data_IF_563533487120
#
_entry.id   IF_563533487120
#
_cell.length_a   1.000
_cell.length_b   1.000
_cell.length_c   1.000
_cell.angle_alpha   90.00
_cell.angle_beta   90.00
_cell.angle_gamma   90.00
#
_symmetry.space_group_name_H-M   'P 1'
#
loop_
_entity.id
_entity.type
_entity.pdbx_description
1 polymer ?
#
# COMPACT_ATOMS: atom_id res chain seq x y z
N UNK A 1 -1.37 0.17 5.58
CA UNK A 1 -0.16 -1.20 5.25
C UNK A 1 -1.30 -2.38 6.50
N UNK A 2 -0.87 -3.71 5.09
CA UNK A 2 -1.82 -4.77 5.73
C UNK A 2 -0.58 -5.74 6.58
N UNK A 3 -1.36 -6.29 8.12
CA UNK A 3 -0.98 -7.13 8.59
C UNK A 3 -1.39 -9.09 8.30
N UNK A 4 -0.24 -9.59 8.20
CA UNK A 4 -0.73 -11.33 7.50
C UNK A 4 0.15 -12.08 8.37
N UNK A 5 -0.18 -13.11 8.60
CA UNK A 5 0.65 -14.29 9.05
C UNK A 5 2.26 -14.52 8.73
N UNK A 6 2.41 -14.13 7.22
CA UNK A 6 3.41 -13.79 7.04
C UNK A 6 4.31 -12.91 6.37
N UNK A 7 3.73 -11.82 7.25
CA UNK A 7 4.52 -10.41 7.46
C UNK A 7 3.78 -8.98 6.66
N UNK A 8 3.91 -8.15 6.93
CA UNK A 8 3.79 -7.20 6.37
C UNK A 8 3.45 -7.35 4.82
N UNK A 9 2.35 -6.12 4.26
CA UNK A 9 1.57 -6.53 2.43
C UNK A 9 1.31 -5.04 2.83
N UNK A 10 1.67 -4.37 1.88
CA UNK A 10 1.01 -2.87 1.20
C UNK A 10 0.11 -2.85 0.19
N UNK A 11 -0.77 -2.68 0.25
CA UNK A 11 -2.02 -1.96 -0.40
C UNK A 11 -1.98 -0.07 -0.89
N UNK A 12 -1.73 -0.32 -2.33
CA UNK A 12 -2.11 1.41 -3.04
C UNK A 12 -3.27 1.87 -3.39
N UNK A 13 -3.58 2.39 -2.81
CA UNK A 13 -4.77 2.83 -3.61
C UNK A 13 -5.54 4.49 -3.53
N UNK A 14 -6.18 5.47 -4.34
CA UNK A 14 -6.22 6.39 -4.14
C UNK A 14 -6.68 6.56 -2.83
N UNK A 15 -6.64 7.47 -2.22
CA UNK A 15 -6.71 8.61 -0.90
C UNK A 15 -8.26 8.76 -0.68
N UNK A 16 -9.35 9.22 -1.72
CA UNK A 16 -10.62 9.18 -1.75
C UNK A 16 -11.32 7.38 -1.80
N UNK A 17 -10.41 6.60 -2.03
CA UNK A 17 -10.81 5.14 -2.06
C UNK A 17 -10.53 4.75 -0.80
N UNK A 18 -11.88 3.49 -0.17
CA UNK A 18 -11.38 2.72 0.92
C UNK A 18 -11.11 1.06 0.38
N UNK A 19 -10.17 0.48 1.16
CA UNK A 19 -9.92 -0.65 0.77
C UNK A 19 -10.74 -1.83 0.88
N UNK A 20 -11.08 -2.77 0.08
CA UNK A 20 -11.98 -3.60 0.63
C UNK A 20 -11.28 -4.82 1.41
N UNK A 21 -10.85 -5.13 2.42
CA UNK A 21 -10.24 -6.25 3.24
C UNK A 21 -10.32 -7.99 2.60
N UNK A 22 -12.04 -7.77 2.23
CA UNK A 22 -12.12 -9.13 1.53
C UNK A 22 -10.79 -9.50 0.20
N UNK A 23 -11.30 -8.45 -0.54
CA UNK A 23 -10.55 -8.41 -1.89
C UNK A 23 -9.59 -8.43 -1.84
N UNK A 24 -8.92 -7.83 -1.06
CA UNK A 24 -7.43 -8.13 -0.19
C UNK A 24 -6.66 -9.34 -0.01
N UNK A 25 -7.45 -10.03 1.07
CA UNK A 25 -7.20 -11.57 1.08
C UNK A 25 -7.69 -12.51 -0.02
N UNK A 26 -8.40 -11.65 -0.28
CA UNK A 26 -8.28 -12.91 -2.05
C UNK A 26 -7.15 -12.86 -2.83
N UNK A 27 -6.63 -11.13 -2.87
CA UNK A 27 -5.27 -11.03 -3.85
C UNK A 27 -4.20 -11.79 -3.27
N UNK A 28 -3.96 -11.54 -2.02
CA UNK A 28 -3.04 -12.54 -0.91
C UNK A 28 -3.24 -13.72 -0.36
N UNK A 29 -4.03 -14.41 -1.22
CA UNK A 29 -4.36 -15.93 -0.46
C UNK A 29 -3.96 -16.39 0.62
N UNK A 30 -4.87 -15.17 1.54
CA UNK A 30 -5.23 -15.55 2.92
C UNK A 30 -6.20 -15.43 3.63
N UNK A 31 -6.65 -15.66 4.43
CA UNK A 31 -8.12 -15.80 5.10
C UNK A 31 -8.07 -14.41 5.54
N UNK A 32 -9.88 -13.94 5.73
CA UNK A 32 -10.56 -12.82 5.86
C UNK A 32 -10.05 -11.97 7.25
N UNK A 33 -10.03 -13.26 8.32
CA UNK A 33 -9.89 -12.98 9.44
C UNK A 33 -8.50 -13.03 9.88
N UNK A 34 -7.16 -13.66 9.01
CA UNK A 34 -5.85 -13.59 9.09
C UNK A 34 -5.07 -11.79 8.86
N UNK A 35 -6.17 -11.07 8.33
CA UNK A 35 -5.82 -10.49 7.52
C UNK A 35 -5.99 -9.00 8.67
N UNK A 36 -5.26 -7.90 8.93
CA UNK A 36 -5.76 -7.04 9.13
C UNK A 36 -4.62 -5.61 9.34
N UNK A 37 -5.70 -4.47 9.15
CA UNK A 37 -4.67 -3.10 9.25
C UNK A 37 -3.65 -3.29 10.33
N UNK A 38 -2.47 -2.72 9.46
CA UNK A 38 -1.83 -2.55 11.00
C UNK A 38 -1.59 -1.15 11.62
N UNK A 39 -1.84 -0.89 12.80
CA UNK A 39 -1.85 -0.06 13.80
C UNK A 39 -0.77 0.46 13.40
N UNK A 40 -1.06 2.25 14.10
CA UNK A 40 -0.10 3.42 14.07
C UNK A 40 0.99 2.32 15.32
N UNK A 41 0.86 1.75 16.14
CA UNK A 41 2.22 1.32 17.01
C UNK A 41 2.47 0.43 16.10
N UNK A 42 2.60 -0.62 15.31
CA UNK A 42 2.79 -1.54 13.91
C UNK A 42 3.79 -0.76 13.32
N UNK A 43 2.95 0.42 12.77
CA UNK A 43 3.97 1.09 11.86
C UNK A 43 5.27 2.13 12.67
N UNK A 44 4.97 2.55 13.67
CA UNK A 44 5.53 3.16 14.06
C UNK A 44 7.42 2.31 15.06
N UNK A 45 7.04 0.71 15.26
CA UNK A 45 7.77 0.02 16.04
C UNK A 45 8.62 -0.88 14.53
N UNK A 46 7.88 -0.85 13.44
CA UNK A 46 8.47 -1.81 12.33
C UNK A 46 8.92 -1.08 10.87
N UNK A 47 8.61 0.53 11.08
CA UNK A 47 8.88 1.15 9.98
C UNK A 47 9.12 2.92 10.42
N UNK A 48 9.77 2.67 11.37
CA UNK A 48 10.67 3.92 12.43
C UNK A 48 11.08 4.75 11.22
N UNK A 49 11.79 4.36 10.78
CA UNK A 49 12.75 5.92 9.37
C UNK A 49 11.45 6.66 8.64
N UNK A 50 10.08 6.02 8.67
CA UNK A 50 9.46 6.92 7.93
C UNK A 50 8.52 7.74 9.51
N UNK A 51 7.45 8.96 8.87
CA UNK A 51 6.52 8.91 9.70
C UNK A 51 5.02 7.99 9.53
N UNK A 52 4.49 7.94 10.45
CA UNK A 52 3.33 7.35 10.52
C UNK A 52 2.40 7.90 9.36
N UNK A 53 1.78 7.14 8.99
CA UNK A 53 0.81 7.59 7.26
C UNK A 53 1.64 8.10 6.25
N UNK A 54 2.93 8.25 6.26
CA UNK A 54 3.70 8.64 5.24
C UNK A 54 4.57 7.93 4.40
N UNK A 55 4.55 6.80 4.79
CA UNK A 55 5.02 5.50 4.37
C UNK A 55 5.41 5.55 2.51
N UNK A 56 6.12 5.63 2.11
CA UNK A 56 6.20 5.66 0.20
C UNK A 56 5.75 4.28 -0.38
N UNK A 57 5.23 4.38 -1.41
CA UNK A 57 5.05 3.30 -2.01
C UNK A 57 5.98 2.57 -3.13
N UNK A 58 7.15 3.12 -2.83
CA UNK A 58 8.30 2.90 -3.59
C UNK A 58 9.46 3.01 -2.38
N UNK A 59 10.56 1.98 -2.47
CA UNK A 59 11.21 2.02 -0.94
C UNK A 59 12.35 0.52 -1.21
N UNK A 60 13.46 1.22 -0.54
CA UNK A 60 13.76 -0.51 -0.24
C UNK A 60 13.65 -1.15 0.86
N UNK A 61 12.90 -0.67 1.73
CA UNK A 61 12.20 -1.73 2.67
C UNK A 61 10.54 -1.98 2.31
N UNK A 62 10.09 -1.10 1.62
CA UNK A 62 8.30 -1.78 1.26
C UNK A 62 8.08 -2.98 0.73
N UNK A 63 7.42 -3.17 1.76
CA UNK A 63 6.75 -4.89 1.48
C UNK A 63 6.16 -4.99 0.55
N UNK A 64 5.98 -6.14 0.02
CA UNK A 64 5.54 -6.38 -1.17
C UNK A 64 4.05 -6.14 -1.34
N UNK A 65 3.52 -5.24 -2.59
CA UNK A 65 2.58 -4.37 -2.74
C UNK A 65 1.43 -5.14 -3.36
N UNK A 66 0.26 -4.47 -3.32
CA UNK A 66 -1.12 -4.85 -4.37
C UNK A 66 -1.05 -3.10 -4.80
N UNK A 67 -1.48 -2.67 -6.20
CA UNK A 67 -1.62 -1.47 -6.43
C UNK A 67 -2.81 -1.81 -7.09
N UNK A 68 -4.24 -0.87 -6.64
CA UNK A 68 -5.51 -0.62 -6.85
C UNK A 68 -5.37 -0.21 -8.40
N UNK A 69 -6.18 -1.41 -9.61
CA UNK A 69 -6.42 -1.36 -11.08
C UNK A 69 -6.49 0.27 -11.10
N UNK A 70 -7.52 1.05 -10.79
CA UNK A 70 -7.69 1.85 -11.20
C UNK A 70 -6.84 3.11 -10.91
N UNK A 71 -5.78 3.07 -10.30
CA UNK A 71 -4.79 4.01 -9.92
C UNK A 71 -3.68 4.02 -11.25
N UNK A 72 -3.52 2.93 -12.11
CA UNK A 72 -3.06 2.82 -13.33
C UNK A 72 -4.26 3.94 -14.23
N UNK A 73 -4.98 4.05 -14.27
CA UNK A 73 -5.72 5.27 -15.06
C UNK A 73 -5.15 6.83 -15.03
N UNK A 74 -4.72 6.96 -13.93
CA UNK A 74 -3.93 8.40 -13.64
C UNK A 74 -2.58 8.04 -14.49
N UNK A 75 -2.33 9.67 -15.21
CA UNK A 75 -1.08 9.65 -15.91
C UNK A 75 -0.04 10.16 -14.59
N UNK A 76 -0.46 10.77 -13.63
CA UNK A 76 0.64 10.85 -12.47
C UNK A 76 -0.24 10.88 -11.23
N UNK A 77 0.16 10.07 -10.01
CA UNK A 77 -0.71 10.27 -8.56
C UNK A 77 0.53 11.25 -7.56
N UNK A 78 0.02 11.53 -6.84
CA UNK A 78 1.06 12.08 -5.37
C UNK A 78 1.31 10.76 -4.31
N UNK A 79 2.25 10.91 -4.04
CA UNK A 79 2.28 9.79 -2.69
C UNK A 79 2.97 10.35 -1.56
N UNK A 80 2.97 9.90 -0.43
CA UNK A 80 3.84 10.09 0.48
C UNK A 80 5.37 10.10 0.28
N UNK A 81 6.26 10.76 0.94
CA UNK A 81 8.02 10.64 0.66
C UNK A 81 8.54 10.15 1.65
N UNK A 82 8.20 9.51 2.49
CA UNK A 82 8.80 9.28 4.08
C UNK A 82 8.59 9.84 5.04
N UNK A 83 7.61 11.35 4.46
CA UNK A 83 7.17 12.74 5.81
C UNK A 83 5.65 13.33 5.78
N UNK A 84 5.37 13.80 6.34
CA UNK A 84 3.85 14.57 6.22
C UNK A 84 4.25 15.99 5.13
N UNK A 85 5.90 16.38 5.37
CA UNK A 85 6.11 17.63 4.27
C UNK A 85 6.64 17.26 3.02
N UNK A 86 6.41 15.92 2.09
CA UNK A 86 7.10 15.85 1.48
C UNK A 86 6.45 15.14 0.59
N UNK A 87 6.16 14.69 -0.95
CA UNK A 87 5.13 14.20 -1.06
C UNK A 87 6.18 13.67 -3.26
N UNK A 88 5.88 12.57 -3.19
CA UNK A 88 6.68 11.85 -4.74
C UNK A 88 5.68 12.32 -5.83
N UNK A 89 5.86 13.01 -6.93
CA UNK A 89 4.79 12.63 -8.20
C UNK A 89 5.33 11.82 -8.76
N UNK A 90 4.93 10.40 -9.40
CA UNK A 90 4.95 9.56 -10.06
C UNK A 90 4.12 8.97 -10.68
N UNK A 91 3.96 8.31 -11.77
CA UNK A 91 3.40 7.78 -12.70
C UNK A 91 3.18 6.09 -12.24
N UNK A 92 1.91 6.10 -11.84
CA UNK A 92 1.42 4.79 -11.10
C UNK A 92 2.10 3.38 -11.82
N UNK A 93 1.69 3.24 -12.70
CA UNK A 93 2.79 2.04 -13.54
C UNK A 93 4.40 2.34 -13.06
N UNK A 94 4.87 3.52 -13.15
CA UNK A 94 6.22 3.08 -12.03
C UNK A 94 6.50 2.60 -10.84
N UNK A 95 5.49 2.37 -9.98
CA UNK A 95 4.92 2.16 -8.62
C UNK A 95 4.98 0.32 -8.94
N UNK A 96 4.49 -0.05 -9.62
CA UNK A 96 4.16 -1.49 -10.31
C UNK A 96 5.46 -1.81 -10.60
N UNK A 97 6.40 -1.27 -11.72
CA UNK A 97 7.31 -1.70 -12.20
C UNK A 97 8.34 -2.20 -11.51
N UNK A 98 8.83 -0.91 -10.70
CA UNK A 98 9.91 -0.86 -9.35
C UNK A 98 9.67 -1.79 -8.36
N UNK A 99 8.27 -1.93 -8.09
CA UNK A 99 8.08 -2.49 -6.63
C UNK A 99 7.76 -4.28 -6.74
N UNK A 100 7.52 -4.51 -8.16
CA UNK A 100 6.94 -5.96 -8.77
C UNK A 100 5.47 -6.20 -8.25
N UNK A 101 4.88 -4.91 -7.66
CA UNK A 101 3.19 -4.85 -7.15
C UNK A 101 2.61 -5.85 -8.38
N UNK A 102 1.51 -6.19 -7.93
CA UNK A 102 0.09 -6.73 -8.54
C UNK A 102 -0.84 -5.51 -8.52
N UNK A 103 -1.27 -5.59 -9.62
CA UNK A 103 -2.39 -4.92 -9.48
C UNK A 103 -3.88 -5.87 -9.70
N UNK A 104 -4.29 -5.24 -8.90
CA UNK A 104 -5.84 -5.79 -9.12
C UNK A 104 -7.13 -4.77 -7.94
N UNK A 105 -7.89 -5.17 -8.23
CA UNK A 105 -8.94 -4.36 -7.53
C UNK A 105 -9.48 -5.00 -6.12
N UNK A 106 -9.01 -3.78 -5.14
CA UNK A 106 -8.69 -4.09 -3.78
C UNK A 106 -9.51 -2.83 -3.31
N UNK A 107 -10.34 -2.18 -4.25
CA UNK A 107 -11.06 -0.99 -3.52
C UNK A 107 -13.05 -1.17 -2.80
N UNK A 108 -13.30 -0.78 -2.02
CA UNK A 108 -15.00 -1.05 -2.03
C UNK A 108 -15.50 -0.15 -3.13
N UNK A 109 -16.14 -1.19 -3.22
CA UNK A 109 -17.37 -0.43 -4.11
C UNK A 109 -18.20 0.85 -4.01
#
# INVERSE_FOLDING_TARGET
MLHTPAGYRFAVLAASDRLDLHKAADALDVRRHDLRLATEADMAADFSQYEVGAIPPIGPDTPQELVDLRLLDYAHVLCPAGDHRHSLLVDPMDIVRVTGARSVDVREN
#
